data_IF_494034344794
#
_entry.id   IF_494034344794
#
_cell.length_a   1.000
_cell.length_b   1.000
_cell.length_c   1.000
_cell.angle_alpha   90.00
_cell.angle_beta   90.00
_cell.angle_gamma   90.00
#
_symmetry.space_group_name_H-M   'P 1'
#
loop_
_entity.id
_entity.type
_entity.pdbx_description
1 polymer ?
#
# COMPACT_ATOMS: atom_id res chain seq x y z
N UNK A 1 8.32 8.44 -9.67
CA UNK A 1 8.33 6.74 -9.88
C UNK A 1 8.16 5.59 -10.78
N UNK A 2 7.47 6.25 -11.59
CA UNK A 2 7.27 5.13 -12.81
C UNK A 2 7.97 4.79 -13.07
N UNK A 3 9.03 5.79 -13.91
CA UNK A 3 10.10 5.77 -14.61
C UNK A 3 11.23 4.96 -13.84
N UNK A 4 11.13 5.10 -12.47
CA UNK A 4 11.80 4.28 -11.90
C UNK A 4 11.87 2.79 -11.93
N UNK A 5 10.73 2.36 -11.90
CA UNK A 5 10.09 1.46 -11.88
C UNK A 5 10.20 0.96 -13.09
N UNK A 6 10.27 1.59 -14.27
CA UNK A 6 10.37 1.31 -15.49
C UNK A 6 11.92 0.95 -15.68
N UNK A 7 13.09 1.57 -14.76
CA UNK A 7 14.61 1.34 -14.93
C UNK A 7 14.77 -0.14 -14.71
N UNK A 8 13.61 -0.32 -13.37
CA UNK A 8 14.12 -1.59 -12.68
C UNK A 8 13.74 -2.82 -13.56
N UNK A 9 12.73 -2.84 -14.29
CA UNK A 9 11.83 -3.53 -15.24
C UNK A 9 12.60 -4.51 -16.36
N UNK A 10 12.77 -3.04 -17.25
CA UNK A 10 13.98 -2.93 -18.33
C UNK A 10 15.19 -4.16 -18.24
N UNK A 11 15.38 -4.52 -16.97
CA UNK A 11 16.77 -5.28 -16.83
C UNK A 11 16.00 -6.43 -16.95
N UNK A 12 14.65 -6.91 -16.68
CA UNK A 12 14.02 -8.22 -16.72
C UNK A 12 13.05 -8.25 -17.77
N UNK A 13 13.08 -7.80 -19.10
CA UNK A 13 12.38 -7.78 -20.16
C UNK A 13 11.73 -9.11 -20.52
N UNK A 14 12.49 -10.24 -20.38
CA UNK A 14 12.17 -11.88 -20.83
C UNK A 14 11.60 -12.19 -19.57
N UNK A 15 11.05 -11.70 -18.30
CA UNK A 15 10.21 -12.46 -17.34
C UNK A 15 8.99 -11.56 -17.43
N UNK A 16 7.81 -11.89 -16.50
CA UNK A 16 6.10 -11.67 -16.43
C UNK A 16 7.00 -11.44 -15.10
N UNK A 17 5.62 -10.12 -14.90
CA UNK A 17 5.94 -9.33 -13.54
C UNK A 17 4.71 -9.68 -13.02
N UNK A 18 4.91 -9.74 -11.89
CA UNK A 18 3.89 -9.57 -10.45
C UNK A 18 4.27 -8.33 -10.01
N UNK A 19 3.25 -7.81 -9.32
CA UNK A 19 3.53 -6.21 -8.72
C UNK A 19 2.68 -6.60 -6.64
N UNK A 20 3.33 -5.96 -6.26
CA UNK A 20 2.66 -6.10 -4.49
C UNK A 20 2.39 -5.06 -4.28
N UNK A 21 1.97 -3.94 -3.63
CA UNK A 21 1.85 -3.14 -2.86
C UNK A 21 0.62 -2.94 -1.82
N UNK A 22 1.33 -2.33 -0.52
CA UNK A 22 0.98 -2.88 0.70
C UNK A 22 0.47 -0.88 1.01
N UNK A 23 -0.51 -0.57 1.26
CA UNK A 23 -1.02 0.74 1.65
C UNK A 23 -0.53 1.62 0.68
N UNK A 24 0.39 2.96 0.82
CA UNK A 24 0.75 3.79 -0.09
C UNK A 24 1.70 3.04 -1.38
N UNK A 25 2.49 2.28 -1.15
CA UNK A 25 2.76 1.57 -1.96
C UNK A 25 1.86 0.77 -2.88
N UNK A 26 0.95 -0.05 -2.47
CA UNK A 26 -0.70 -0.33 -3.22
C UNK A 26 -0.89 1.16 -4.01
N UNK A 27 -1.16 2.08 -4.12
CA UNK A 27 -1.52 3.23 -4.76
C UNK A 27 -0.52 3.34 -6.25
N UNK A 28 0.92 3.21 -5.30
CA UNK A 28 1.87 3.13 -6.63
C UNK A 28 1.83 2.01 -7.82
N UNK A 29 1.21 0.94 -7.22
CA UNK A 29 1.25 0.08 -7.81
C UNK A 29 0.14 -0.61 -8.85
N UNK A 30 -1.05 0.24 -8.37
CA UNK A 30 -2.17 0.67 -9.14
C UNK A 30 -2.08 1.55 -10.10
N UNK A 31 -1.51 2.64 -9.74
CA UNK A 31 -1.41 3.99 -11.01
C UNK A 31 0.29 3.14 -12.14
N UNK A 32 0.94 2.24 -11.51
CA UNK A 32 1.98 1.81 -12.50
C UNK A 32 1.31 0.22 -13.62
N UNK A 33 0.10 -0.19 -12.70
CA UNK A 33 -0.40 -1.04 -13.40
C UNK A 33 -1.35 -0.65 -14.85
N UNK A 34 -1.91 0.68 -14.47
CA UNK A 34 -2.80 1.03 -15.07
C UNK A 34 -1.94 2.13 -16.31
N UNK A 35 -0.93 2.94 -15.82
CA UNK A 35 -0.30 3.63 -17.10
C UNK A 35 1.31 3.43 -16.95
N UNK A 36 1.49 2.31 -16.22
CA UNK A 36 3.21 1.94 -16.50
C UNK A 36 3.39 1.65 -17.97
N UNK A 37 5.14 1.36 -18.46
CA UNK A 37 5.47 1.08 -19.91
C UNK A 37 5.37 -0.92 -19.73
N UNK A 38 5.64 -1.25 -18.37
CA UNK A 38 5.75 -2.87 -18.59
C UNK A 38 4.16 -3.32 -17.93
N UNK A 39 3.69 -4.85 -18.51
CA UNK A 39 2.25 -5.38 -18.35
C UNK A 39 2.75 -5.88 -17.20
N UNK A 40 1.90 -5.22 -16.20
CA UNK A 40 1.49 -6.58 -14.82
C UNK A 40 0.82 -7.49 -15.13
N UNK A 41 1.12 -8.82 -14.80
CA UNK A 41 0.25 -10.09 -15.28
C UNK A 41 -0.72 -10.26 -13.53
N UNK A 42 0.24 -9.98 -12.65
CA UNK A 42 -0.91 -10.42 -11.18
C UNK A 42 -0.06 -8.80 -10.50
N UNK A 43 -1.32 -8.73 -9.93
CA UNK A 43 -0.97 -7.32 -9.01
C UNK A 43 -2.04 -7.79 -7.82
N UNK A 44 -0.84 -7.56 -6.74
CA UNK A 44 -1.62 -7.90 -5.18
C UNK A 44 -1.86 -6.63 -4.32
N UNK A 45 -2.99 -6.25 -3.74
CA UNK A 45 -2.90 -5.25 -3.04
C UNK A 45 -3.23 -4.85 -1.59
N UNK A 46 -2.24 -4.65 -0.89
CA UNK A 46 -2.94 -5.12 0.76
C UNK A 46 -3.32 -3.61 1.38
N UNK A 47 -3.81 -3.55 1.95
CA UNK A 47 -4.94 -2.40 2.27
C UNK A 47 -4.47 -1.24 2.23
N UNK A 48 -5.17 -0.87 0.73
CA UNK A 48 -4.77 -0.11 0.00
C UNK A 48 -6.02 1.00 -0.78
N UNK A 49 -5.97 2.01 -1.45
CA UNK A 49 -7.15 2.72 -2.35
C UNK A 49 -6.58 3.36 -3.52
N UNK A 50 -7.80 3.31 -4.53
CA UNK A 50 -7.14 3.95 -5.45
C UNK A 50 -7.09 5.27 -5.75
N UNK A 51 -7.04 5.74 -4.34
CA UNK A 51 -7.22 7.14 -4.07
C UNK A 51 -8.47 8.01 -3.41
N UNK A 52 -8.49 9.48 -3.21
CA UNK A 52 -9.54 10.33 -2.33
C UNK A 52 -10.19 10.66 -3.47
N UNK A 53 -11.58 10.26 -3.69
CA UNK A 53 -12.46 10.75 -4.61
C UNK A 53 -12.82 12.15 -4.65
N UNK A 54 -13.30 12.44 -3.12
CA UNK A 54 -13.38 13.81 -2.62
C UNK A 54 -12.71 14.55 -2.66
N UNK A 55 -12.51 15.93 -2.99
CA UNK A 55 -11.57 16.82 -3.09
C UNK A 55 -11.35 18.05 -2.03
N UNK A 56 -12.37 17.94 -0.85
CA UNK A 56 -12.09 18.64 0.42
C UNK A 56 -11.60 17.83 1.06
N UNK A 57 -11.76 16.25 1.07
CA UNK A 57 -10.97 15.61 2.22
C UNK A 57 -9.64 15.03 0.98
N UNK A 58 -9.17 15.73 0.07
CA UNK A 58 -8.22 15.70 -0.51
C UNK A 58 -6.96 16.91 0.14
N UNK A 59 -7.93 17.57 -0.10
CA UNK A 59 -6.88 19.11 0.29
C UNK A 59 -6.66 18.75 1.63
N UNK A 60 -7.84 18.62 2.70
CA UNK A 60 -7.57 18.26 4.07
C UNK A 60 -6.29 17.61 4.27
N UNK A 61 -6.34 16.53 2.91
CA UNK A 61 -5.30 15.12 3.39
C UNK A 61 -3.68 15.82 2.94
N UNK A 62 -3.80 16.70 2.13
CA UNK A 62 -2.30 17.26 1.65
C UNK A 62 -2.29 18.43 3.06
N UNK A 63 -3.09 19.32 3.63
CA UNK A 63 -2.90 19.81 4.67
C UNK A 63 -2.13 18.74 5.56
N UNK A 64 -2.57 17.64 5.97
CA UNK A 64 -2.04 16.75 7.05
C UNK A 64 -0.50 15.98 6.54
N UNK A 65 -0.43 15.61 5.48
CA UNK A 65 0.51 15.45 4.90
C UNK A 65 2.02 16.47 4.89
N UNK A 66 1.58 17.22 4.54
CA UNK A 66 2.28 18.88 4.49
C UNK A 66 2.79 19.28 6.43
N UNK A 67 1.82 18.74 6.80
CA UNK A 67 2.01 19.19 8.64
C UNK A 67 3.31 18.33 8.75
N UNK A 68 2.77 16.73 8.66
CA UNK A 68 3.95 15.51 8.86
C UNK A 68 5.02 15.80 8.27
N UNK A 69 4.96 16.57 7.21
CA UNK A 69 6.52 16.51 6.40
C UNK A 69 6.97 17.35 7.24
N UNK A 70 6.43 18.76 7.96
CA UNK A 70 7.61 19.77 8.42
C UNK A 70 7.94 18.83 9.80
N UNK A 71 6.87 18.14 10.83
CA UNK A 71 7.58 17.46 11.89
C UNK A 71 8.53 16.88 11.47
N UNK A 72 9.08 16.00 10.62
CA UNK A 72 9.69 15.54 10.18
C UNK A 72 11.18 16.32 9.98
N UNK A 73 10.98 17.43 9.06
CA UNK A 73 12.26 18.18 8.93
C UNK A 73 12.63 19.19 10.22
N UNK A 74 11.35 19.82 11.06
CA UNK A 74 12.10 20.22 12.30
C UNK A 74 12.00 19.75 13.19
N UNK A 75 11.38 18.57 13.69
CA UNK A 75 11.44 17.83 15.00
C UNK A 75 12.62 16.22 14.82
N UNK A 76 12.40 15.71 13.59
CA UNK A 76 13.39 14.60 13.16
C UNK A 76 12.39 13.50 13.25
N UNK A 77 12.88 12.35 12.81
CA UNK A 77 12.02 11.17 12.75
C UNK A 77 11.79 10.15 13.88
N UNK A 78 12.26 10.69 14.77
CA UNK A 78 11.96 10.01 16.26
C UNK A 78 10.69 10.33 16.97
N UNK A 79 10.64 11.66 16.94
CA UNK A 79 9.69 12.61 17.09
C UNK A 79 7.87 12.01 16.33
N UNK A 80 8.52 11.96 15.26
CA UNK A 80 7.31 11.77 13.90
C UNK A 80 7.18 10.24 14.23
N UNK A 81 7.66 9.04 14.69
CA UNK A 81 7.52 7.85 14.65
C UNK A 81 7.14 7.94 15.98
N UNK A 82 7.15 8.19 17.26
CA UNK A 82 6.59 8.30 18.55
C UNK A 82 4.85 8.94 18.25
N UNK A 83 4.70 9.37 17.08
CA UNK A 83 3.06 10.20 16.86
C UNK A 83 2.20 9.30 15.68
N UNK A 84 3.31 8.81 14.55
CA UNK A 84 3.04 8.15 13.94
C UNK A 84 2.40 6.43 14.45
N UNK A 85 2.69 5.84 15.39
CA UNK A 85 2.77 4.97 15.93
C UNK A 85 1.45 4.52 16.91
N UNK A 86 0.96 5.86 17.34
CA UNK A 86 -0.33 6.02 17.80
C UNK A 86 -1.47 6.34 16.84
N UNK A 87 -1.84 6.12 15.92
CA UNK A 87 -2.36 6.23 14.76
C UNK A 87 -3.58 5.16 14.89
N UNK A 88 -4.51 5.41 15.22
CA UNK A 88 -5.65 4.71 14.80
C UNK A 88 -5.80 3.45 14.05
N UNK A 89 -5.26 3.76 13.14
CA UNK A 89 -4.70 2.57 12.13
C UNK A 89 -3.64 1.37 12.42
N UNK A 90 -2.80 1.77 13.37
CA UNK A 90 -1.64 0.23 13.81
C UNK A 90 -2.20 0.05 15.35
N UNK A 91 -2.91 0.71 15.44
CA UNK A 91 -3.56 -0.04 16.96
C UNK A 91 -3.52 -1.08 16.83
N UNK A 92 -3.89 -2.16 16.26
CA UNK A 92 -3.84 -3.86 16.25
C UNK A 92 -2.30 -4.17 16.79
N UNK A 93 -1.28 -3.23 16.26
CA UNK A 93 0.18 -3.60 16.26
C UNK A 93 0.76 -3.49 17.67
N UNK A 94 -0.03 -2.98 18.45
CA UNK A 94 0.35 -3.22 20.13
C UNK A 94 0.27 -4.26 20.75
N UNK A 95 -0.73 -5.27 19.84
CA UNK A 95 -1.05 -6.38 20.21
C UNK A 95 0.26 -7.81 19.90
N UNK A 96 0.84 -7.51 19.21
CA UNK A 96 1.80 -8.25 18.45
C UNK A 96 3.20 -8.24 19.75
N UNK A 97 4.26 -9.22 19.53
CA UNK A 97 4.96 -9.59 20.21
C UNK A 97 6.10 -8.55 20.30
N UNK A 98 6.64 -8.19 21.38
CA UNK A 98 7.86 -7.45 21.58
C UNK A 98 9.04 -7.75 20.18
N UNK A 99 9.22 -8.30 19.47
CA UNK A 99 10.06 -8.65 19.12
C UNK A 99 9.59 -7.69 17.83
N UNK A 100 8.73 -8.32 17.20
CA UNK A 100 8.07 -7.52 15.98
C UNK A 100 7.82 -6.11 16.27
N UNK A 101 7.24 -5.89 17.72
CA UNK A 101 7.07 -4.35 17.76
C UNK A 101 8.59 -3.65 17.50
N UNK A 102 9.76 -4.02 18.19
CA UNK A 102 10.74 -3.30 17.97
C UNK A 102 11.69 -3.92 16.55
N UNK A 103 11.33 -4.70 15.90
CA UNK A 103 11.75 -4.81 14.77
C UNK A 103 11.15 -3.68 13.59
N UNK A 104 9.66 -3.40 13.79
CA UNK A 104 9.26 -2.41 12.97
C UNK A 104 9.35 -1.04 13.40
N UNK A 105 9.73 -0.51 15.00
CA UNK A 105 10.16 0.48 15.16
C UNK A 105 11.50 0.56 14.66
N UNK A 106 12.26 -0.23 14.65
CA UNK A 106 13.59 0.14 14.04
C UNK A 106 13.69 0.34 13.14
N UNK A 107 13.04 -0.16 11.75
CA UNK A 107 12.56 0.00 10.51
C UNK A 107 12.31 1.40 9.93
N UNK A 108 11.13 1.56 11.38
CA UNK A 108 10.97 3.54 10.87
C UNK A 108 12.00 4.31 10.98
N UNK A 109 12.86 4.19 12.09
CA UNK A 109 13.53 4.73 12.82
C UNK A 109 14.70 4.85 11.59
N UNK A 110 15.19 3.97 11.36
CA UNK A 110 16.46 4.15 10.22
C UNK A 110 15.96 4.88 8.80
N UNK A 111 14.47 5.75 8.63
CA UNK A 111 13.99 6.49 7.72
C UNK A 111 15.11 7.82 7.61
N UNK A 112 15.47 8.34 6.46
CA UNK A 112 15.64 9.64 6.18
C UNK A 112 14.79 10.52 6.13
N UNK A 113 14.51 11.09 7.63
CA UNK A 113 13.43 12.42 7.87
C UNK A 113 13.30 13.45 6.25
N UNK A 114 14.30 13.62 5.84
CA UNK A 114 13.98 14.59 4.90
C UNK A 114 13.54 13.93 3.58
N UNK A 115 13.80 13.03 2.93
CA UNK A 115 13.68 11.87 2.28
C UNK A 115 12.08 11.72 2.39
N UNK A 116 11.58 10.95 3.64
CA UNK A 116 10.43 11.10 3.97
C UNK A 116 9.27 12.15 4.02
N UNK A 117 9.74 13.34 4.53
CA UNK A 117 9.05 14.51 4.16
C UNK A 117 8.77 14.98 2.98
N UNK A 118 9.48 14.44 1.87
CA UNK A 118 9.89 14.93 0.56
C UNK A 118 8.77 13.57 -0.18
N UNK A 119 8.70 12.29 0.04
CA UNK A 119 7.78 11.60 -0.20
C UNK A 119 6.41 11.99 -0.12
N UNK A 120 5.97 12.76 1.26
CA UNK A 120 4.85 12.95 1.66
C UNK A 120 4.11 14.17 1.27
N UNK A 121 5.08 14.78 0.21
CA UNK A 121 5.19 16.16 -0.80
C UNK A 121 4.55 15.85 -2.23
N UNK A 122 5.40 14.97 -2.00
CA UNK A 122 5.26 15.02 -3.94
C UNK A 122 4.49 13.38 -3.88
N UNK A 123 4.16 12.73 -3.63
CA UNK A 123 3.42 11.04 -3.76
C UNK A 123 2.69 10.97 -2.38
N UNK A 124 2.54 11.68 -1.25
CA UNK A 124 1.66 11.22 -0.02
C UNK A 124 0.08 11.25 -0.85
N UNK A 125 -0.96 10.49 -0.16
CA UNK A 125 -2.17 10.10 -0.14
C UNK A 125 -2.88 10.90 -0.72
N UNK A 126 -3.02 12.53 -0.09
CA UNK A 126 -3.86 13.29 -0.85
C UNK A 126 -3.06 14.32 -1.93
N UNK A 127 -1.76 13.85 -2.47
CA UNK A 127 -1.31 14.48 -4.25
C UNK A 127 -1.33 13.58 -4.62
N UNK A 128 -1.50 12.10 -4.83
CA UNK A 128 -1.28 10.89 -5.60
C UNK A 128 -3.10 11.06 -6.46
N UNK A 129 -2.87 10.76 -7.35
CA UNK A 129 -4.15 11.25 -8.53
C UNK A 129 -5.59 9.49 -7.55
N UNK A 130 -6.74 10.62 -8.36
CA UNK A 130 -7.71 9.91 -7.98
C UNK A 130 -7.68 8.71 -9.38
N UNK A 131 -7.51 7.29 -8.25
CA UNK A 131 -7.83 6.34 -9.79
C UNK A 131 -8.89 6.14 -9.98
N UNK A 132 -10.28 5.79 -9.51
CA UNK A 132 -11.73 5.01 -8.75
C UNK A 132 -11.95 5.09 -10.11
N UNK A 133 -12.00 5.99 -11.40
CA UNK A 133 -12.32 6.03 -12.55
C UNK A 133 -11.35 5.42 -13.51
N UNK A 134 -10.62 4.78 -13.01
CA UNK A 134 -9.95 3.80 -14.51
C UNK A 134 -9.04 2.24 -13.44
N UNK A 135 -9.41 2.30 -12.54
CA UNK A 135 -9.08 0.61 -12.24
C UNK A 135 -9.81 0.21 -12.58
N UNK A 136 -10.96 -0.46 -13.80
CA UNK A 136 -11.52 -0.70 -14.57
C UNK A 136 -10.54 -1.27 -15.85
N UNK A 137 -9.90 -0.17 -15.97
CA UNK A 137 -8.62 -0.70 -17.11
C UNK A 137 -7.78 -2.00 -16.42
N UNK A 138 -8.04 -2.17 -15.70
CA UNK A 138 -6.74 -3.34 -15.44
C UNK A 138 -7.37 -4.03 -15.35
N UNK A 139 -5.93 -5.17 -16.32
CA UNK A 139 -6.16 -6.67 -16.81
C UNK A 139 -5.41 -7.58 -16.18
N UNK A 140 -4.47 -7.35 -15.14
CA UNK A 140 -3.94 -7.86 -14.45
C UNK A 140 -5.31 -8.84 -13.36
N UNK A 141 -4.63 -10.03 -13.61
CA UNK A 141 -5.40 -10.75 -11.86
C UNK A 141 -4.86 -9.97 -11.02
N UNK A 142 -5.63 -9.45 -9.84
CA UNK A 142 -5.69 -8.96 -9.00
C UNK A 142 -6.36 -9.17 -7.61
N UNK A 143 -5.28 -9.43 -6.51
CA UNK A 143 -5.63 -9.77 -5.04
C UNK A 143 -5.52 -8.87 -4.62
N UNK A 144 -6.46 -8.60 -3.92
CA UNK A 144 -7.09 -7.57 -3.05
C UNK A 144 -7.16 -8.01 -1.07
N UNK A 145 -6.06 -7.51 -0.72
CA UNK A 145 -6.52 -8.12 0.99
C UNK A 145 -6.14 -6.76 1.80
N UNK A 146 -7.34 -6.98 2.69
CA UNK A 146 -7.37 -6.18 4.00
C UNK A 146 -7.65 -7.39 5.28
N UNK A 147 -7.01 -6.59 6.01
CA UNK A 147 -7.49 -7.10 7.09
C UNK A 147 -8.78 -6.34 7.77
N UNK A 148 -9.79 -7.32 9.11
CA UNK A 148 -10.86 -7.49 9.26
C UNK A 148 -11.16 -6.38 10.43
N UNK A 149 -10.19 -5.97 11.16
CA UNK A 149 -9.88 -4.46 11.76
C UNK A 149 -10.15 -3.73 11.30
N UNK A 150 -9.44 -3.39 10.04
CA UNK A 150 -9.33 -2.10 9.26
C UNK A 150 -10.60 -2.08 8.29
N UNK A 151 -11.59 -1.44 9.12
CA UNK A 151 -13.19 -1.54 8.29
C UNK A 151 -13.20 -0.71 7.17
N UNK A 152 -12.20 0.69 7.19
CA UNK A 152 -12.05 1.33 6.58
C UNK A 152 -11.62 1.09 4.90
N UNK A 153 -10.66 0.02 5.40
CA UNK A 153 -9.62 -0.62 3.88
C UNK A 153 -10.22 -1.96 3.37
N UNK A 154 -11.11 -2.47 4.53
CA UNK A 154 -12.12 -3.77 4.14
C UNK A 154 -13.51 -3.01 3.26
N UNK A 155 -13.79 -2.11 3.35
CA UNK A 155 -15.19 -1.69 2.61
C UNK A 155 -14.45 -0.71 1.13
N UNK A 156 -13.07 -0.26 0.97
CA UNK A 156 -12.56 0.02 0.12
C UNK A 156 -12.13 -1.29 -1.02
N UNK A 157 -11.45 -2.13 0.05
CA UNK A 157 -11.00 -3.25 -1.03
C UNK A 157 -12.24 -3.81 -1.31
N UNK A 158 -14.12 -3.68 -0.99
CA UNK A 158 -14.90 -4.29 -1.79
C UNK A 158 -15.82 -3.73 -2.69
N UNK A 159 -15.53 -2.33 -2.39
CA UNK A 159 -15.23 -1.24 -3.57
C UNK A 159 -14.78 -1.40 -4.88
N UNK A 160 -13.48 -2.00 -4.55
CA UNK A 160 -12.32 -2.04 -5.51
C UNK A 160 -12.88 -3.42 -6.26
N UNK A 161 -13.36 -4.53 -5.52
CA UNK A 161 -13.89 -5.88 -6.27
C UNK A 161 -14.95 -5.44 -7.05
N UNK A 162 -15.66 -4.51 -6.89
CA UNK A 162 -16.76 -3.95 -8.17
C UNK A 162 -16.74 -3.87 -9.18
N UNK A 163 -15.01 -2.93 -9.46
CA UNK A 163 -15.05 -1.79 -10.40
C UNK A 163 -13.80 -3.10 -11.29
N UNK A 164 -12.89 -3.89 -10.91
CA UNK A 164 -11.89 -4.58 -11.14
C UNK A 164 -12.46 -5.75 -11.96
N UNK A 165 -12.00 -6.49 -13.41
CA UNK A 165 -12.92 -7.35 -13.41
C UNK A 165 -12.55 -8.87 -13.16
N UNK A 166 -10.92 -9.06 -13.00
CA UNK A 166 -10.52 -10.20 -12.33
C UNK A 166 -9.65 -9.80 -11.05
N UNK A 167 -10.51 -9.67 -10.38
CA UNK A 167 -9.93 -10.26 -8.82
C UNK A 167 -10.53 -11.43 -8.22
N UNK A 168 -9.75 -11.45 -7.37
CA UNK A 168 -9.97 -11.95 -5.50
C UNK A 168 -9.55 -11.19 -4.52
N UNK A 169 -10.95 -11.52 -3.42
CA UNK A 169 -10.52 -10.68 -2.25
C UNK A 169 -10.41 -11.46 -1.15
N UNK A 170 -9.29 -11.70 -0.11
CA UNK A 170 -9.33 -11.94 1.01
C UNK A 170 -9.28 -11.40 2.47
N UNK A 171 -10.04 -11.74 3.67
CA UNK A 171 -10.23 -10.50 4.61
C UNK A 171 -9.63 -11.41 5.78
N UNK A 172 -8.26 -11.15 6.03
CA UNK A 172 -8.03 -11.67 7.09
C UNK A 172 -8.48 -11.34 8.50
N UNK A 173 -9.20 -12.42 9.33
CA UNK A 173 -9.48 -12.64 10.64
C UNK A 173 -8.98 -11.71 12.03
N UNK A 174 -9.62 -11.05 12.58
CA UNK A 174 -8.89 -10.38 13.77
C UNK A 174 -7.05 -9.41 13.79
N UNK A 175 -6.86 -9.79 12.18
CA UNK A 175 -5.78 -8.23 11.63
C UNK A 175 -5.91 -7.11 11.49
N UNK A 176 -5.03 -6.34 11.41
CA UNK A 176 -5.49 -4.59 11.28
C UNK A 176 -4.73 -4.36 9.91
N UNK A 177 -3.97 -3.31 9.85
CA UNK A 177 -3.69 -2.73 8.78
C UNK A 177 -2.16 -3.11 8.05
N UNK A 178 -1.42 -3.96 8.50
CA UNK A 178 -0.49 -4.16 8.35
C UNK A 178 -0.39 -6.04 8.12
N UNK A 179 -1.05 -6.55 7.76
CA UNK A 179 -1.26 -7.81 7.41
C UNK A 179 0.04 -8.58 7.30
N UNK A 180 0.80 -8.21 6.53
CA UNK A 180 2.41 -8.95 6.04
C UNK A 180 2.82 -9.75 7.60
N UNK A 181 2.75 -8.55 8.67
CA UNK A 181 3.86 -8.28 9.72
C UNK A 181 2.31 -9.56 10.94
N UNK A 182 1.03 -8.97 10.82
CA UNK A 182 0.15 -9.13 11.99
C UNK A 182 -0.49 -10.38 11.63
N UNK A 183 -0.09 -11.53 10.36
CA UNK A 183 -0.16 -12.45 9.95
C UNK A 183 0.34 -13.01 8.83
N UNK A 184 1.76 -13.19 9.13
CA UNK A 184 2.73 -13.56 8.51
C UNK A 184 2.75 -15.00 7.43
N UNK A 185 2.10 -15.84 7.87
CA UNK A 185 1.80 -17.37 7.88
C UNK A 185 0.50 -17.55 6.71
N UNK A 186 -0.59 -16.36 7.13
CA UNK A 186 -1.83 -16.79 6.16
C UNK A 186 -1.57 -15.80 5.30
N UNK A 187 -0.88 -14.69 5.49
CA UNK A 187 0.05 -13.71 4.36
C UNK A 187 0.61 -14.54 3.32
N UNK A 188 1.44 -15.27 3.64
CA UNK A 188 2.49 -15.88 3.13
C UNK A 188 2.11 -16.97 1.75
N UNK A 189 1.32 -17.70 2.44
CA UNK A 189 0.12 -18.67 1.79
C UNK A 189 -0.68 -18.12 0.81
N UNK A 190 -1.68 -17.13 1.21
CA UNK A 190 -2.48 -16.64 0.58
C UNK A 190 -1.68 -16.18 -0.86
N UNK A 191 -0.65 -15.29 -0.60
CA UNK A 191 0.02 -14.73 -2.01
C UNK A 191 0.80 -15.86 -2.53
N UNK A 192 1.35 -16.66 -2.39
CA UNK A 192 2.18 -18.08 -3.02
C UNK A 192 1.15 -18.24 -3.71
N UNK A 193 -0.16 -19.32 -2.80
CA UNK A 193 -0.78 -20.17 -3.79
C UNK A 193 -1.89 -18.84 -4.78
N UNK A 194 -1.95 -17.69 -5.00
CA UNK A 194 -2.31 -16.68 -5.96
C UNK A 194 -1.45 -16.56 -7.20
N UNK A 195 0.36 -16.55 -6.53
CA UNK A 195 1.16 -16.35 -7.47
C UNK A 195 1.69 -17.97 -8.30
N UNK A 196 0.73 -18.67 -7.57
CA UNK A 196 1.23 -20.33 -8.51
C UNK A 196 -0.10 -20.16 -9.74
N UNK A 197 -1.14 -19.88 -9.27
CA UNK A 197 -2.22 -20.14 -9.80
C UNK A 197 -2.07 -20.13 -11.67
N UNK A 198 -1.10 -18.86 -12.09
CA UNK A 198 -0.84 -18.78 -13.71
C UNK A 198 0.01 -19.69 -14.15
N UNK A 199 0.81 -20.81 -13.14
CA UNK A 199 1.80 -21.76 -13.79
C UNK A 199 1.00 -22.90 -14.34
N UNK A 200 -0.14 -23.35 -14.66
CA UNK A 200 -1.01 -24.03 -15.08
C UNK A 200 -1.92 -23.86 -16.39
N UNK A 201 -1.79 -22.47 -16.98
CA UNK A 201 -2.57 -22.32 -18.04
C UNK A 201 -1.40 -22.17 -19.04
#
# INVERSE_FOLDING_TARGET
ITEQINRVLSQFEKYKFSLLGYSMGGRVALYYTIYGQYEIKQLILESTSPGIADEALRKERQAIDQARGRVLEIAGIEVFVNDWEKLPLFQTQYLLDDNKKQAMRRMRLSQDPNKLAKALRDYGTGHMPNLWGDIKRIKSDCLILAGELDEKFVNTAKKMAQEIKNYQIHIFKNVGHTIHVEDEAEFDTIVLVFLKEEQND
#
